data_IF_388717469740
#
_entry.id   IF_388717469740
#
_cell.length_a   1.000
_cell.length_b   1.000
_cell.length_c   1.000
_cell.angle_alpha   90.00
_cell.angle_beta   90.00
_cell.angle_gamma   90.00
#
_symmetry.space_group_name_H-M   'P 1'
#
loop_
_entity.id
_entity.type
_entity.pdbx_description
1 polymer ?
#
# COMPACT_ATOMS: atom_id res chain seq x y z
N UNK A 1 0.99 11.24 8.01
CA UNK A 1 2.14 11.15 9.21
C UNK A 1 1.75 12.62 9.95
N UNK A 2 1.93 12.03 11.23
CA UNK A 2 1.87 13.54 12.55
C UNK A 2 3.41 14.03 12.54
N UNK A 3 2.92 15.64 12.53
CA UNK A 3 4.04 16.87 12.90
C UNK A 3 3.82 17.32 14.00
N UNK A 4 4.56 17.23 14.83
CA UNK A 4 4.92 17.53 16.39
C UNK A 4 4.97 19.01 16.73
N UNK A 5 4.49 19.63 16.90
CA UNK A 5 3.98 20.86 17.82
C UNK A 5 4.76 21.27 19.00
N UNK A 6 5.70 22.23 18.62
CA UNK A 6 5.95 22.90 20.12
C UNK A 6 5.50 24.60 19.79
N UNK A 7 4.94 24.98 21.39
CA UNK A 7 5.11 26.11 21.51
C UNK A 7 5.85 26.90 22.77
N UNK A 8 6.47 27.85 22.13
CA UNK A 8 7.44 28.40 23.65
C UNK A 8 6.95 29.22 23.87
N UNK A 9 6.68 29.47 25.22
CA UNK A 9 6.07 30.99 26.20
C UNK A 9 7.62 31.21 26.89
N UNK A 10 8.06 32.36 26.74
CA UNK A 10 9.06 32.86 27.07
C UNK A 10 8.57 33.53 28.91
N UNK A 11 9.22 33.15 30.05
CA UNK A 11 9.20 33.43 31.35
C UNK A 11 9.78 34.64 31.60
N UNK A 12 9.61 35.63 32.30
CA UNK A 12 10.56 36.57 32.57
C UNK A 12 11.31 36.79 34.15
N UNK A 13 12.45 36.66 34.23
CA UNK A 13 13.03 37.08 35.81
C UNK A 13 13.71 38.32 36.32
N UNK A 14 12.88 38.68 37.25
CA UNK A 14 13.15 40.26 37.50
C UNK A 14 14.35 40.46 38.13
N UNK A 15 15.37 41.39 37.88
CA UNK A 15 15.17 42.31 38.77
C UNK A 15 16.19 43.99 37.97
N UNK A 16 15.78 45.11 38.81
CA UNK A 16 16.04 46.20 37.91
C UNK A 16 17.55 47.42 38.23
N UNK A 17 17.36 48.53 37.14
CA UNK A 17 17.63 49.41 37.09
C UNK A 17 18.34 50.21 35.90
N UNK A 18 17.51 51.29 35.53
CA UNK A 18 17.94 52.54 35.00
C UNK A 18 18.48 52.67 33.66
N UNK A 19 17.84 52.90 32.77
CA UNK A 19 17.83 54.57 31.39
C UNK A 19 17.69 54.39 30.37
N UNK A 20 16.83 55.36 30.10
CA UNK A 20 16.44 55.81 28.75
C UNK A 20 16.02 55.64 27.41
N UNK A 21 14.95 55.61 27.20
CA UNK A 21 14.33 56.26 26.08
C UNK A 21 14.26 55.46 24.87
N UNK A 22 13.48 54.39 24.14
CA UNK A 22 13.11 53.87 23.25
C UNK A 22 11.65 53.85 22.96
N UNK A 23 11.00 54.68 22.67
CA UNK A 23 9.33 54.20 21.68
C UNK A 23 9.24 52.87 21.88
N UNK A 24 8.25 52.67 22.69
CA UNK A 24 7.55 51.57 23.05
C UNK A 24 7.38 51.18 21.68
N UNK A 25 7.71 50.65 20.61
CA UNK A 25 7.46 49.65 19.40
C UNK A 25 6.52 48.72 19.97
N UNK A 26 5.13 48.51 20.44
CA UNK A 26 4.86 47.53 20.76
C UNK A 26 4.69 46.67 19.75
N UNK A 27 5.49 45.70 19.96
CA UNK A 27 5.86 44.72 18.22
C UNK A 27 4.40 44.33 18.54
N UNK A 28 3.63 43.98 18.07
CA UNK A 28 2.55 42.98 17.96
C UNK A 28 2.97 41.86 16.71
N UNK A 29 3.45 41.06 17.78
CA UNK A 29 4.70 39.65 17.77
C UNK A 29 3.26 38.80 17.64
N UNK A 30 2.49 38.71 16.59
CA UNK A 30 1.96 38.42 15.83
C UNK A 30 2.35 36.47 15.82
N UNK A 31 1.56 36.00 16.76
CA UNK A 31 2.07 34.31 16.88
C UNK A 31 2.95 33.75 15.88
N UNK A 32 3.76 32.92 16.29
CA UNK A 32 4.60 32.22 14.97
C UNK A 32 4.19 30.77 15.19
N UNK A 33 4.32 30.43 13.93
CA UNK A 33 4.87 28.56 13.57
C UNK A 33 5.76 28.45 12.74
N UNK A 34 6.29 27.26 13.50
CA UNK A 34 7.45 27.02 13.01
C UNK A 34 6.85 25.57 12.50
N UNK A 35 7.34 24.90 10.80
CA UNK A 35 7.17 23.86 10.75
C UNK A 35 9.01 22.97 10.33
N UNK A 36 8.83 22.15 11.18
CA UNK A 36 10.33 21.15 11.38
C UNK A 36 10.05 19.91 10.00
N UNK A 37 10.97 20.77 8.35
CA UNK A 37 10.93 19.97 7.27
C UNK A 37 12.20 19.72 7.13
N UNK A 38 12.58 19.25 7.63
CA UNK A 38 14.05 18.60 7.72
C UNK A 38 14.41 17.07 7.40
N UNK A 39 13.23 16.05 6.64
CA UNK A 39 12.82 15.31 6.29
C UNK A 39 12.70 15.25 4.68
N UNK A 40 12.93 16.90 3.90
CA UNK A 40 12.06 17.28 3.10
C UNK A 40 13.41 17.35 1.91
N UNK A 41 13.43 16.90 0.80
CA UNK A 41 14.59 17.19 -0.25
C UNK A 41 14.30 18.42 -0.40
N UNK A 42 15.72 18.98 -0.31
CA UNK A 42 15.84 20.51 -0.84
C UNK A 42 15.25 21.12 -1.96
N UNK A 43 14.71 20.18 -3.07
CA UNK A 43 14.34 20.38 -4.29
C UNK A 43 12.42 20.43 -3.99
N UNK A 44 12.07 19.86 -2.95
CA UNK A 44 10.66 20.10 -2.73
C UNK A 44 10.09 21.29 -1.69
N UNK A 45 11.35 21.81 -0.74
CA UNK A 45 11.52 23.01 0.29
C UNK A 45 11.07 24.03 -1.15
N UNK A 46 12.11 23.77 -2.11
CA UNK A 46 12.77 24.96 -3.29
C UNK A 46 11.17 25.36 -3.44
N UNK A 47 10.79 24.45 -4.30
CA UNK A 47 9.23 23.99 -4.24
C UNK A 47 8.24 25.40 -3.57
N UNK A 48 8.21 24.58 -2.07
CA UNK A 48 7.23 24.93 -1.16
C UNK A 48 7.15 26.64 -1.17
N UNK A 49 8.75 26.98 -1.27
CA UNK A 49 9.16 28.59 -1.23
C UNK A 49 8.55 29.29 -2.01
N UNK A 50 8.37 28.89 -3.65
CA UNK A 50 8.31 29.38 -4.54
C UNK A 50 6.49 29.44 -4.53
N UNK A 51 6.05 28.10 -4.05
CA UNK A 51 4.63 29.01 -3.94
C UNK A 51 3.88 29.49 -3.00
N UNK A 52 4.77 29.49 -1.73
CA UNK A 52 4.68 30.90 -0.65
C UNK A 52 4.89 32.12 -1.09
N UNK A 53 5.87 32.32 -1.79
CA UNK A 53 6.08 33.83 -3.09
C UNK A 53 5.39 33.85 -3.68
N UNK A 54 4.56 33.00 -4.33
CA UNK A 54 3.44 33.34 -5.35
C UNK A 54 2.07 34.10 -4.73
N UNK A 55 2.30 33.40 -3.71
CA UNK A 55 0.81 33.32 -2.38
C UNK A 55 0.86 34.29 -2.02
N UNK A 56 1.90 34.82 -1.71
CA UNK A 56 2.20 36.67 -0.62
C UNK A 56 2.45 36.18 0.42
N UNK A 57 1.88 34.46 0.95
CA UNK A 57 2.68 34.18 2.33
C UNK A 57 3.35 34.84 2.62
N UNK A 58 3.86 35.39 3.93
CA UNK A 58 4.98 36.20 4.37
C UNK A 58 5.45 34.78 5.23
N UNK A 59 7.13 34.52 5.19
CA UNK A 59 7.81 33.31 5.51
C UNK A 59 9.00 33.92 5.80
N UNK A 60 9.78 32.97 6.91
CA UNK A 60 11.49 33.07 6.89
C UNK A 60 11.76 31.27 7.16
N UNK A 61 12.55 31.01 6.47
CA UNK A 61 13.85 29.92 6.84
C UNK A 61 14.53 30.37 7.38
N UNK A 62 14.63 29.07 8.53
CA UNK A 62 15.61 28.91 9.27
C UNK A 62 16.46 27.87 9.44
N UNK A 63 17.05 27.39 8.41
CA UNK A 63 17.96 26.08 7.58
C UNK A 63 16.35 25.45 6.86
N UNK A 64 16.45 24.25 7.63
CA UNK A 64 15.10 23.54 6.86
C UNK A 64 13.79 23.66 7.83
N UNK A 65 13.53 24.54 8.88
CA UNK A 65 12.56 25.01 9.55
C UNK A 65 11.83 26.08 8.72
N UNK A 66 10.66 26.07 8.66
CA UNK A 66 9.44 27.37 7.94
C UNK A 66 8.89 27.80 8.79
N UNK A 67 9.47 29.13 8.95
CA UNK A 67 8.89 30.02 10.29
C UNK A 67 7.12 31.18 9.22
N UNK A 68 6.14 30.47 10.27
CA UNK A 68 4.91 31.72 8.98
C UNK A 68 4.52 32.89 10.71
N UNK A 69 3.11 33.39 10.23
CA UNK A 69 2.69 33.80 11.09
C UNK A 69 1.52 32.84 11.31
N UNK A 70 1.01 32.56 12.33
CA UNK A 70 -0.37 31.90 12.90
C UNK A 70 -1.75 32.14 12.03
N UNK A 71 -1.46 33.97 11.59
CA UNK A 71 -2.40 33.38 10.56
C UNK A 71 -2.73 33.31 9.22
N UNK A 72 -1.85 33.15 8.86
CA UNK A 72 -1.32 32.31 7.37
C UNK A 72 -1.08 30.54 7.39
N UNK A 73 -1.27 30.08 8.84
CA UNK A 73 -1.49 28.58 8.97
C UNK A 73 -1.90 27.67 8.15
N UNK A 74 -3.43 28.11 8.05
CA UNK A 74 -4.15 27.57 6.59
C UNK A 74 -3.60 27.32 5.49
N UNK A 75 -3.01 28.86 5.20
CA UNK A 75 -2.99 29.00 3.98
C UNK A 75 -1.48 28.16 3.51
N UNK A 76 -0.57 28.35 4.29
CA UNK A 76 0.98 27.32 4.14
C UNK A 76 0.68 26.30 4.28
N UNK A 77 -0.50 25.37 5.21
CA UNK A 77 -0.81 24.11 5.47
C UNK A 77 -1.53 23.85 3.91
N UNK A 78 -2.04 24.71 3.28
CA UNK A 78 -2.30 24.32 1.81
C UNK A 78 -1.26 23.83 0.52
N UNK A 79 -0.49 24.91 0.93
CA UNK A 79 0.80 25.09 0.23
C UNK A 79 2.28 24.04 0.66
N UNK A 80 2.09 23.39 1.50
CA UNK A 80 2.63 22.36 2.15
C UNK A 80 2.13 20.98 0.99
N UNK A 81 0.86 20.85 1.63
CA UNK A 81 0.38 19.62 0.76
C UNK A 81 0.06 19.64 -0.73
N UNK A 82 0.16 21.27 -1.45
CA UNK A 82 0.54 21.06 -2.92
C UNK A 82 2.34 21.06 -3.41
N UNK A 83 3.54 21.71 -2.69
CA UNK A 83 4.18 21.51 -3.06
C UNK A 83 4.80 19.79 -2.61
N UNK A 84 4.42 18.73 -1.91
CA UNK A 84 4.55 17.81 -1.37
C UNK A 84 4.04 17.19 -3.05
N UNK A 85 2.47 17.27 -3.60
CA UNK A 85 1.98 16.62 -4.44
C UNK A 85 2.67 17.22 -5.85
N UNK A 86 3.35 18.20 -5.65
CA UNK A 86 4.00 18.98 -6.96
C UNK A 86 5.49 18.20 -7.05
N UNK A 87 6.01 17.83 -6.26
CA UNK A 87 7.40 16.91 -5.95
C UNK A 87 6.95 15.14 -6.33
N UNK A 88 5.99 14.90 -6.58
CA UNK A 88 5.77 13.51 -6.64
C UNK A 88 6.16 13.18 -8.05
N UNK A 89 6.35 11.83 -7.86
CA UNK A 89 6.56 11.71 -9.80
C UNK A 89 5.01 11.43 -9.95
N UNK A 90 4.91 12.02 -11.33
CA UNK A 90 3.52 12.00 -11.96
C UNK A 90 3.48 11.02 -13.30
N UNK A 91 2.57 10.37 -13.65
CA UNK A 91 3.14 9.58 -15.02
C UNK A 91 3.36 10.87 -16.31
N UNK A 92 4.34 10.26 -17.23
CA UNK A 92 4.36 11.30 -18.45
C UNK A 92 2.66 10.54 -19.20
N UNK A 93 2.51 11.90 -19.70
CA UNK A 93 1.10 11.92 -20.84
C UNK A 93 1.25 11.20 -22.08
N UNK A 94 2.22 10.94 -22.43
CA UNK A 94 3.23 10.11 -23.71
C UNK A 94 3.93 9.18 -23.55
N UNK A 95 3.99 8.92 -22.27
CA UNK A 95 4.80 7.40 -22.10
C UNK A 95 3.71 6.21 -22.10
N UNK A 96 4.33 4.88 -22.40
CA UNK A 96 3.89 3.60 -22.60
C UNK A 96 3.55 3.37 -21.31
N UNK A 97 1.94 3.10 -20.70
CA UNK A 97 1.58 2.93 -19.43
C UNK A 97 1.26 1.44 -19.48
N UNK A 98 1.21 0.92 -18.30
CA UNK A 98 0.71 -0.88 -17.99
C UNK A 98 -0.01 -0.47 -16.41
N UNK A 99 -1.22 -1.40 -16.31
CA UNK A 99 -2.63 -1.26 -15.02
C UNK A 99 -2.08 -2.98 -14.74
N UNK A 100 -2.12 -2.79 -12.98
CA UNK A 100 -2.04 -3.72 -12.53
C UNK A 100 -3.84 -4.04 -11.90
N UNK A 101 -4.15 -4.72 -11.45
CA UNK A 101 -5.46 -5.24 -11.16
C UNK A 101 -5.05 -5.24 -9.67
N UNK A 102 -5.69 -4.12 -8.70
CA UNK A 102 -5.74 -4.57 -7.32
C UNK A 102 -6.78 -4.56 -6.65
N UNK A 103 -7.94 -5.02 -7.68
CA UNK A 103 -9.21 -5.33 -7.01
C UNK A 103 -9.13 -6.13 -5.90
N UNK A 104 -10.21 -6.13 -4.39
CA UNK A 104 -10.16 -6.86 -3.63
C UNK A 104 -8.91 -5.99 -2.55
N UNK A 105 -8.21 -4.73 -2.89
CA UNK A 105 -7.01 -4.46 -2.01
C UNK A 105 -7.84 -3.60 -0.84
N UNK A 106 -7.56 -3.35 -0.07
CA UNK A 106 -7.94 -2.39 0.93
C UNK A 106 -7.11 -0.97 0.90
N UNK A 107 -8.07 0.13 1.79
CA UNK A 107 -7.57 1.43 1.54
C UNK A 107 -6.16 1.61 2.47
N UNK A 108 -6.15 0.60 3.12
CA UNK A 108 -4.59 0.77 4.03
C UNK A 108 -3.81 -0.13 2.91
N UNK A 109 -3.96 -0.65 2.15
CA UNK A 109 -3.38 -1.74 1.59
C UNK A 109 -2.72 -0.75 0.41
N UNK A 110 -3.52 -0.26 -0.36
CA UNK A 110 -3.15 1.08 -1.30
C UNK A 110 -2.21 2.04 -0.49
N UNK A 111 -2.71 2.44 0.24
CA UNK A 111 -1.99 3.90 1.29
C UNK A 111 -0.96 3.19 1.44
N UNK A 112 -0.05 1.60 1.78
CA UNK A 112 1.06 1.51 2.12
C UNK A 112 1.94 1.05 0.96
N UNK A 113 1.02 0.60 -0.34
CA UNK A 113 1.97 0.51 -1.37
C UNK A 113 2.46 1.63 -2.27
N UNK A 114 1.58 2.61 -1.67
CA UNK A 114 1.66 4.14 -2.26
C UNK A 114 3.08 4.44 -1.91
N UNK A 115 2.95 4.49 -0.37
CA UNK A 115 3.87 4.95 0.54
C UNK A 115 5.28 4.06 -0.08
N UNK A 116 5.50 2.61 -0.55
CA UNK A 116 6.37 2.22 -1.09
C UNK A 116 7.02 2.80 -2.37
N UNK A 117 6.10 3.07 -3.75
CA UNK A 117 6.15 3.58 -4.67
C UNK A 117 6.36 5.21 -4.27
N UNK A 118 6.09 6.22 -3.68
CA UNK A 118 7.15 7.59 -3.75
C UNK A 118 7.93 6.92 -3.04
N UNK A 119 8.27 5.80 -1.90
CA UNK A 119 9.55 5.90 -1.21
C UNK A 119 10.80 5.17 -2.81
N UNK A 120 10.56 4.47 -3.58
CA UNK A 120 11.20 4.48 -4.73
C UNK A 120 11.13 5.36 -5.67
N UNK A 121 10.40 6.05 -5.78
CA UNK A 121 10.58 7.72 -6.92
C UNK A 121 9.85 7.23 -8.07
N UNK A 122 8.51 6.07 -7.98
CA UNK A 122 7.98 5.44 -9.27
C UNK A 122 6.72 6.12 -9.45
N UNK A 123 6.46 6.96 -10.08
CA UNK A 123 5.29 7.22 -10.66
C UNK A 123 4.37 6.40 -11.07
N UNK A 124 3.44 6.59 -10.25
CA UNK A 124 2.36 5.81 -10.38
C UNK A 124 0.55 6.98 -9.90
N UNK A 125 0.11 6.23 -10.88
CA UNK A 125 -2.32 6.71 -10.44
C UNK A 125 -3.03 5.45 -10.26
N UNK A 126 -4.01 5.49 -9.35
CA UNK A 126 -4.87 4.86 -9.21
C UNK A 126 -6.08 5.07 -10.17
N UNK A 127 -6.70 4.39 -11.13
CA UNK A 127 -7.66 4.63 -11.76
C UNK A 127 -9.11 4.57 -11.40
N UNK A 128 -10.33 5.09 -11.90
CA UNK A 128 -11.57 4.68 -11.56
C UNK A 128 -12.09 3.54 -10.89
N UNK A 129 -11.35 2.44 -11.70
CA UNK A 129 -12.08 1.04 -10.96
C UNK A 129 -11.02 0.29 -10.42
N UNK A 130 -9.63 1.31 -9.32
CA UNK A 130 -9.19 0.87 -8.59
C UNK A 130 -7.54 0.24 -9.08
N UNK A 131 -7.41 0.36 -10.24
CA UNK A 131 -6.63 -0.12 -11.02
C UNK A 131 -5.21 0.61 -10.68
N UNK A 132 -3.65 -0.36 -10.53
CA UNK A 132 -2.69 0.91 -9.97
C UNK A 132 -2.32 1.02 -11.89
N UNK A 133 -2.48 1.87 -12.19
CA UNK A 133 -1.58 2.61 -13.58
C UNK A 133 0.43 3.02 -13.26
N UNK A 134 1.14 2.44 -13.87
CA UNK A 134 2.48 2.89 -14.27
C UNK A 134 2.54 3.16 -15.42
N UNK A 135 4.19 3.37 -15.20
CA UNK A 135 4.98 3.92 -16.56
C UNK A 135 5.48 2.47 -17.47
N UNK A 136 5.22 1.87 -18.28
CA UNK A 136 6.14 0.42 -18.72
C UNK A 136 7.70 0.28 -18.80
N UNK A 137 8.11 1.89 -18.77
CA UNK A 137 10.06 1.42 -18.21
C UNK A 137 9.74 1.17 -16.65
N UNK A 138 8.74 1.13 -16.01
CA UNK A 138 9.18 0.64 -14.45
C UNK A 138 8.57 -0.47 -13.72
N UNK A 139 8.07 -1.38 -15.31
CA UNK A 139 7.34 -2.85 -15.26
C UNK A 139 8.33 -3.55 -14.50
N UNK A 140 9.45 -3.87 -14.38
CA UNK A 140 10.19 -4.77 -13.47
C UNK A 140 10.57 -4.15 -12.43
N UNK A 141 10.78 -2.60 -11.84
CA UNK A 141 10.57 -2.04 -10.52
C UNK A 141 9.10 -2.46 -9.55
N UNK A 142 8.16 -2.58 -10.61
CA UNK A 142 6.74 -2.44 -9.61
C UNK A 142 6.22 -4.02 -9.86
N UNK A 143 6.74 -4.91 -11.00
CA UNK A 143 6.81 -6.54 -10.20
C UNK A 143 7.60 -6.62 -9.10
N UNK A 144 8.84 -6.23 -8.83
CA UNK A 144 9.80 -6.48 -7.96
C UNK A 144 9.14 -5.94 -6.58
N UNK A 145 8.63 -4.79 -6.11
CA UNK A 145 8.06 -4.24 -5.24
C UNK A 145 6.43 -4.37 -4.69
N UNK A 146 5.91 -5.47 -5.68
CA UNK A 146 4.16 -6.06 -5.55
C UNK A 146 4.49 -7.09 -4.87
N UNK A 147 5.91 -8.02 -5.13
CA UNK A 147 6.35 -9.45 -4.59
C UNK A 147 6.14 -9.21 -3.69
N UNK A 148 7.68 -8.07 -2.92
CA UNK A 148 7.76 -7.74 -2.06
C UNK A 148 6.89 -7.35 -0.60
N UNK A 149 5.79 -6.60 -1.38
CA UNK A 149 4.90 -6.08 -0.43
C UNK A 149 3.87 -7.14 -0.27
N UNK A 150 3.73 -8.06 -1.32
CA UNK A 150 2.59 -9.46 -1.01
C UNK A 150 3.31 -9.77 0.13
N UNK A 151 4.50 -10.49 0.14
CA UNK A 151 5.36 -11.18 1.43
C UNK A 151 5.52 -10.65 2.30
N UNK A 152 5.45 -9.16 2.86
CA UNK A 152 5.28 -8.63 3.60
C UNK A 152 3.80 -8.20 4.28
N UNK A 153 2.97 -8.25 3.18
CA UNK A 153 1.51 -8.18 3.90
C UNK A 153 0.84 -9.27 4.04
N UNK A 154 1.31 -10.30 3.85
CA UNK A 154 0.98 -11.79 3.73
C UNK A 154 1.05 -11.76 5.10
N UNK A 155 0.26 -12.20 6.31
CA UNK A 155 0.40 -12.38 8.12
C UNK A 155 0.03 -14.18 8.15
N UNK A 156 -0.55 -15.09 7.02
CA UNK A 156 -0.69 -16.15 7.32
C UNK A 156 0.79 -16.74 7.54
N UNK A 157 0.22 -18.27 8.28
CA UNK A 157 1.63 -19.13 9.01
C UNK A 157 2.15 -19.61 7.54
N UNK A 158 3.56 -19.84 7.29
CA UNK A 158 4.14 -20.79 6.66
C UNK A 158 3.85 -22.17 6.45
N UNK A 159 4.10 -22.68 5.37
CA UNK A 159 4.13 -24.06 5.15
C UNK A 159 5.36 -24.86 5.28
N UNK A 160 5.97 -25.77 6.22
CA UNK A 160 6.90 -26.35 5.85
C UNK A 160 6.98 -27.11 4.62
N UNK A 161 8.13 -26.72 4.12
CA UNK A 161 8.46 -27.06 2.22
C UNK A 161 8.18 -28.90 1.88
N UNK A 162 8.34 -29.31 2.87
CA UNK A 162 7.66 -31.06 2.70
C UNK A 162 6.47 -30.94 3.08
N UNK A 163 5.93 -30.48 3.59
CA UNK A 163 4.30 -30.30 4.04
C UNK A 163 3.69 -29.75 2.44
N UNK A 164 3.81 -28.84 2.38
CA UNK A 164 3.55 -28.09 1.00
C UNK A 164 3.65 -28.87 -0.56
N UNK A 165 4.21 -29.62 -0.69
CA UNK A 165 4.36 -30.57 -1.50
C UNK A 165 3.33 -31.93 -1.31
N UNK A 166 3.67 -31.96 -0.53
CA UNK A 166 2.34 -33.16 0.03
C UNK A 166 1.07 -32.55 0.02
N UNK A 167 0.60 -31.37 0.67
CA UNK A 167 -0.73 -30.96 0.24
C UNK A 167 -1.25 -30.72 -1.08
N UNK A 168 -0.59 -30.33 -1.77
CA UNK A 168 -0.43 -30.02 -3.40
C UNK A 168 -0.42 -30.94 -4.22
N UNK A 169 -0.06 -32.25 -3.92
CA UNK A 169 -0.21 -33.71 -4.31
C UNK A 169 -1.60 -34.74 -3.75
N UNK A 170 -2.08 -33.84 -2.78
CA UNK A 170 -3.17 -34.60 -1.97
C UNK A 170 -4.33 -33.88 -2.38
N UNK A 171 -4.35 -32.63 -2.59
CA UNK A 171 -5.31 -31.51 -3.34
C UNK A 171 -5.61 -32.13 -4.62
N UNK A 172 -4.09 -32.25 -5.59
CA UNK A 172 -4.17 -32.99 -7.06
C UNK A 172 -5.12 -34.37 -7.12
N UNK A 173 -4.64 -35.01 -6.33
CA UNK A 173 -5.29 -36.33 -6.32
C UNK A 173 -7.22 -36.64 -5.77
N UNK A 174 -7.37 -35.47 -5.23
CA UNK A 174 -8.59 -35.12 -4.87
C UNK A 174 -9.55 -34.86 -5.91
N UNK A 175 -9.20 -33.97 -6.63
CA UNK A 175 -9.45 -33.08 -7.64
C UNK A 175 -9.69 -34.18 -8.85
N UNK A 176 -8.61 -35.06 -9.08
CA UNK A 176 -8.44 -36.17 -9.98
C UNK A 176 -9.36 -37.34 -9.88
N UNK A 177 -10.05 -37.62 -8.67
CA UNK A 177 -10.65 -38.42 -8.38
C UNK A 177 -12.39 -37.77 -8.64
N UNK A 178 -12.53 -36.19 -8.05
CA UNK A 178 -13.82 -35.94 -8.25
C UNK A 178 -14.04 -35.91 -9.45
N UNK A 179 -13.26 -35.61 -10.38
CA UNK A 179 -13.16 -35.29 -12.04
C UNK A 179 -13.91 -36.63 -12.56
N UNK A 180 -13.27 -37.24 -12.54
CA UNK A 180 -13.86 -38.90 -12.81
C UNK A 180 -14.92 -39.25 -12.13
N UNK A 181 -15.48 -39.42 -10.55
CA UNK A 181 -16.54 -39.67 -9.63
C UNK A 181 -16.92 -38.20 -9.14
N UNK A 182 -17.58 -37.52 -9.04
CA UNK A 182 -18.01 -36.31 -8.19
C UNK A 182 -18.61 -36.72 -7.45
N UNK A 183 -19.28 -38.04 -6.57
CA UNK A 183 -19.77 -38.49 -5.63
C UNK A 183 -18.78 -38.97 -4.91
N UNK A 184 -17.22 -39.60 -5.05
CA UNK A 184 -16.14 -39.92 -4.73
C UNK A 184 -16.35 -39.49 -3.21
N UNK A 185 -16.67 -39.99 -2.21
CA UNK A 185 -16.54 -39.76 -0.89
C UNK A 185 -15.10 -39.43 -0.14
N UNK A 186 -14.13 -39.93 -0.33
CA UNK A 186 -12.71 -39.90 0.07
C UNK A 186 -12.26 -38.75 -0.65
N UNK A 187 -12.66 -38.32 -2.15
CA UNK A 187 -12.43 -36.99 -2.98
C UNK A 187 -12.75 -35.89 -2.25
N UNK A 188 -14.63 -36.41 -1.89
CA UNK A 188 -14.91 -34.84 -0.70
C UNK A 188 -14.49 -34.77 0.09
N UNK A 189 -14.37 -35.81 0.84
CA UNK A 189 -13.95 -35.85 2.19
C UNK A 189 -12.25 -35.05 2.44
N UNK A 190 -11.72 -35.21 1.25
CA UNK A 190 -10.21 -34.93 1.36
C UNK A 190 -10.22 -33.16 1.45
N UNK A 191 -11.06 -33.00 -0.02
CA UNK A 191 -10.86 -31.24 -0.16
C UNK A 191 -11.29 -30.35 0.67
N UNK A 192 -12.21 -30.83 1.04
CA UNK A 192 -13.00 -30.29 2.24
C UNK A 192 -12.08 -30.46 3.82
N UNK A 193 -11.11 -31.13 3.89
CA UNK A 193 -10.02 -31.24 5.00
C UNK A 193 -8.56 -30.25 4.45
N UNK A 194 -8.20 -30.05 3.11
CA UNK A 194 -6.92 -29.66 2.55
C UNK A 194 -7.28 -28.18 2.28
N UNK A 195 -8.36 -27.10 1.74
CA UNK A 195 -8.82 -26.63 1.44
C UNK A 195 -8.54 -25.12 2.70
N UNK A 196 -9.07 -25.60 3.65
CA UNK A 196 -8.97 -24.78 4.99
C UNK A 196 -7.06 -24.63 4.90
N UNK A 197 -6.35 -25.57 4.89
CA UNK A 197 -4.88 -25.40 4.89
C UNK A 197 -4.14 -24.95 4.10
N UNK A 198 -4.86 -24.63 2.47
CA UNK A 198 -4.68 -24.35 1.44
C UNK A 198 -4.67 -22.38 1.88
N UNK A 199 -5.46 -22.45 2.20
CA UNK A 199 -6.29 -20.97 2.37
C UNK A 199 -5.76 -20.07 3.47
N UNK A 200 -4.91 -20.91 4.51
CA UNK A 200 -4.83 -20.33 6.02
C UNK A 200 -3.29 -20.27 5.93
N UNK A 201 -2.49 -20.61 5.03
CA UNK A 201 -1.03 -20.67 4.62
C UNK A 201 -0.61 -19.66 3.46
N UNK A 202 0.87 -19.19 3.92
CA UNK A 202 1.32 -18.84 2.43
C UNK A 202 1.59 -19.56 1.28
N UNK A 203 1.74 -18.82 0.14
CA UNK A 203 2.54 -19.91 -0.88
C UNK A 203 4.10 -20.14 -0.42
N UNK A 204 3.97 -21.50 -0.85
CA UNK A 204 5.32 -22.11 -0.77
C UNK A 204 6.71 -21.41 -1.67
N UNK A 205 7.85 -22.07 -1.29
CA UNK A 205 8.34 -20.90 -1.72
C UNK A 205 8.74 -21.57 -3.61
N UNK A 206 8.82 -20.59 -4.41
CA UNK A 206 8.99 -20.92 -5.94
C UNK A 206 7.46 -20.73 -6.50
N UNK A 207 6.30 -20.60 -5.98
CA UNK A 207 5.00 -20.39 -5.82
C UNK A 207 4.75 -18.73 -6.09
N UNK A 208 4.43 -18.52 -6.66
CA UNK A 208 3.76 -16.53 -6.97
C UNK A 208 2.66 -16.87 -6.10
N UNK A 209 2.35 -15.42 -5.20
CA UNK A 209 1.29 -15.39 -4.12
C UNK A 209 0.03 -15.21 -4.83
N UNK A 210 -0.43 -14.45 -5.68
CA UNK A 210 -1.07 -14.95 -6.82
C UNK A 210 -2.01 -15.70 -7.33
N UNK A 211 -0.84 -16.91 -7.99
CA UNK A 211 -1.30 -18.52 -8.64
C UNK A 211 -1.62 -19.25 -7.13
N UNK A 212 -1.17 -19.01 -6.10
CA UNK A 212 -2.02 -19.82 -4.78
C UNK A 212 -2.68 -19.35 -4.16
N UNK A 213 -3.39 -17.94 -4.61
CA UNK A 213 -4.82 -17.26 -4.45
C UNK A 213 -5.69 -17.53 -5.05
N UNK A 214 -5.35 -17.95 -6.49
CA UNK A 214 -6.02 -18.50 -7.27
C UNK A 214 -6.64 -20.05 -6.64
N UNK A 215 -5.34 -20.73 -6.82
CA UNK A 215 -5.79 -22.27 -6.32
C UNK A 215 -6.44 -22.45 -5.06
N UNK A 216 -6.40 -21.45 -3.99
CA UNK A 216 -7.20 -21.19 -2.92
C UNK A 216 -8.81 -20.82 -3.09
N UNK A 217 -8.97 -20.28 -4.17
CA UNK A 217 -9.79 -19.48 -4.21
C UNK A 217 -11.11 -20.46 -5.17
N UNK A 218 -10.36 -21.35 -5.93
CA UNK A 218 -10.76 -22.38 -6.85
C UNK A 218 -11.32 -23.61 -6.03
N UNK A 219 -10.75 -24.02 -4.99
CA UNK A 219 -10.57 -24.86 -3.94
C UNK A 219 -11.80 -24.49 -2.93
N UNK A 220 -12.25 -23.25 -2.94
CA UNK A 220 -13.59 -22.39 -1.92
C UNK A 220 -14.62 -23.17 -2.98
N UNK A 221 -14.32 -22.51 -4.09
CA UNK A 221 -16.06 -22.28 -5.08
C UNK A 221 -16.56 -24.10 -5.13
N UNK A 222 -15.21 -25.09 -5.58
CA UNK A 222 -15.19 -26.79 -5.29
C UNK A 222 -15.90 -26.99 -3.98
N UNK A 223 -15.38 -26.24 -3.15
CA UNK A 223 -16.35 -26.91 -1.76
C UNK A 223 -17.38 -26.64 -1.54
N UNK A 224 -17.98 -25.24 -1.82
CA UNK A 224 -18.85 -24.24 -1.54
C UNK A 224 -19.87 -25.54 -2.60
N UNK A 225 -19.74 -25.65 -3.47
CA UNK A 225 -20.20 -26.48 -4.24
C UNK A 225 -20.98 -28.21 -4.08
N UNK A 226 -19.92 -28.96 -3.13
CA UNK A 226 -20.37 -30.22 -2.62
C UNK A 226 -20.74 -29.89 -1.76
N UNK A 227 -20.51 -29.03 -0.59
CA UNK A 227 -21.08 -28.57 0.49
C UNK A 227 -22.32 -28.52 0.63
N UNK A 228 -22.87 -27.61 -0.22
CA UNK A 228 -24.55 -27.04 -0.25
C UNK A 228 -25.18 -27.44 -0.91
N UNK A 229 -24.79 -29.02 -1.71
CA UNK A 229 -25.32 -29.99 -2.95
C UNK A 229 -25.88 -29.07 -3.88
N UNK A 230 -25.82 -27.70 -4.00
CA UNK A 230 -26.12 -27.16 -5.01
C UNK A 230 -25.07 -27.46 -6.22
N UNK A 231 -24.35 -28.02 -6.43
CA UNK A 231 -23.44 -27.89 -7.83
C UNK A 231 -24.02 -29.04 -8.65
N UNK A 232 -24.31 -29.34 -9.85
CA UNK A 232 -24.31 -30.34 -10.58
C UNK A 232 -23.33 -31.17 -10.77
N UNK A 233 -23.06 -32.43 -11.78
CA UNK A 233 -22.03 -33.16 -12.30
C UNK A 233 -21.53 -32.34 -13.15
N UNK A 234 -21.62 -32.08 -14.23
CA UNK A 234 -21.04 -30.89 -14.81
C UNK A 234 -20.21 -29.86 -14.24
N UNK A 235 -20.95 -28.83 -13.59
CA UNK A 235 -20.05 -27.94 -12.55
C UNK A 235 -18.94 -28.81 -11.39
N UNK A 236 -19.52 -29.55 -11.10
CA UNK A 236 -18.39 -29.96 -9.98
C UNK A 236 -16.74 -30.92 -10.83
N UNK A 237 -17.16 -31.46 -11.63
CA UNK A 237 -16.05 -32.16 -13.02
C UNK A 237 -15.67 -31.02 -13.13
N UNK A 238 -16.44 -29.73 -14.09
CA UNK A 238 -15.50 -28.56 -14.45
C UNK A 238 -14.50 -28.13 -13.43
N UNK A 239 -15.00 -27.59 -11.97
CA UNK A 239 -14.22 -26.92 -11.69
C UNK A 239 -12.68 -27.97 -10.83
N UNK A 240 -13.68 -28.97 -10.41
CA UNK A 240 -12.23 -29.97 -10.21
C UNK A 240 -11.37 -30.60 -11.74
N UNK A 241 -11.83 -30.27 -12.79
CA UNK A 241 -11.20 -30.56 -13.75
C UNK A 241 -9.59 -28.86 -13.71
N UNK A 242 -10.66 -28.29 -13.56
CA UNK A 242 -9.79 -26.97 -13.77
C UNK A 242 -8.37 -26.51 -12.90
N UNK A 243 -9.01 -26.69 -11.34
CA UNK A 243 -7.87 -27.14 -10.17
C UNK A 243 -7.08 -27.97 -10.79
N UNK A 244 -7.37 -29.21 -10.94
CA UNK A 244 -5.90 -30.18 -11.08
C UNK A 244 -5.35 -29.91 -12.76
N UNK A 245 -5.83 -29.09 -13.78
CA UNK A 245 -4.64 -28.66 -14.40
C UNK A 245 -3.71 -27.20 -14.00
N UNK A 246 -4.74 -26.76 -13.73
CA UNK A 246 -3.57 -25.19 -12.59
C UNK A 246 -2.52 -26.42 -12.07
N UNK A 247 -2.94 -27.57 -10.98
CA UNK A 247 -1.54 -28.45 -10.13
C UNK A 247 -0.40 -29.17 -10.91
N UNK A 248 -1.40 -29.61 -11.97
CA UNK A 248 0.03 -29.95 -13.11
C UNK A 248 0.80 -29.39 -13.93
N UNK A 249 0.12 -28.38 -13.97
CA UNK A 249 1.63 -27.09 -14.37
C UNK A 249 2.43 -26.94 -13.31
N UNK A 250 2.50 -27.49 -12.04
CA UNK A 250 3.26 -26.95 -11.28
C UNK A 250 3.85 -28.24 -11.06
N UNK A 251 3.47 -29.39 -10.94
CA UNK A 251 3.93 -30.79 -10.51
C UNK A 251 5.15 -31.40 -11.99
#
# INVERSE_FOLDING_TARGET
MKWGKKQTKNETNERPEVLEGVEKIESDAAAEIEYELHEWAGETRLVLDQLLILNEVPHVWQGATLVVREEDEKATDQLIEEAESTSMPTLEVDAETIEYETAGWSDSEQASFSSLLIRLGIPYEFNDDGGLVVQASDEEAIETALDAFQVVNDERPELDGLDANSLLTEVFVSCDRLRRDYRDDTGVGEILRLTPVLVEHRPPFGIEANQWDEIGKRAIDLVELLSEGSGNEEEIKFQASGLAEILRSMI
#
